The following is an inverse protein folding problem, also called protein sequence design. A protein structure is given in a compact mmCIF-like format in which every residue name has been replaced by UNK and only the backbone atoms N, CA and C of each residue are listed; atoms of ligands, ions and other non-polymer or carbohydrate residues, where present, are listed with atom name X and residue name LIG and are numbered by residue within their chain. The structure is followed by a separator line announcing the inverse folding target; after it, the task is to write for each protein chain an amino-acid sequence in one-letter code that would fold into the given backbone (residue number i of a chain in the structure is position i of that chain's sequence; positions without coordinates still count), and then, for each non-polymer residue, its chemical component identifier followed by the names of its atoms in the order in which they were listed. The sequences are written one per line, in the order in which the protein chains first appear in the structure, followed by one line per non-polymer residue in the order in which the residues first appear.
data_IF_316257529888
#
_entry.id   IF_316257529888
#
_cell.length_a   1.000
_cell.length_b   1.000
_cell.length_c   1.000
_cell.angle_alpha   90.00
_cell.angle_beta   90.00
_cell.angle_gamma   90.00
#
_symmetry.space_group_name_H-M   'P 1'
#
loop_
_entity.id
_entity.type
_entity.pdbx_description
1 polymer ?
#
# COMPACT_ATOMS: atom_id res chain seq x y z
N UNK A 1 17.07 9.59 -4.23
CA UNK A 1 17.87 9.41 -4.45
C UNK A 1 18.65 8.83 -3.53
N UNK A 2 18.46 8.46 -3.14
CA UNK A 2 19.24 8.14 -3.19
C UNK A 2 19.80 7.66 -2.73
N UNK A 3 20.45 7.57 -2.73
CA UNK A 3 21.13 7.68 -2.49
C UNK A 3 22.02 6.65 -2.16
N UNK A 4 22.64 6.40 -2.66
CA UNK A 4 22.76 5.08 -2.96
C UNK A 4 24.26 5.14 -1.87
N UNK A 5 24.65 5.96 -2.12
CA UNK A 5 25.64 5.78 -0.86
C UNK A 5 25.84 5.59 -0.07
N UNK A 6 24.76 6.21 0.43
CA UNK A 6 24.27 5.87 1.66
C UNK A 6 24.09 3.99 2.46
N UNK A 7 24.35 3.26 1.74
CA UNK A 7 24.26 2.00 1.64
C UNK A 7 25.64 1.52 3.24
N UNK A 8 26.35 2.42 2.09
CA UNK A 8 27.79 2.22 3.24
C UNK A 8 27.65 2.15 4.67
N UNK A 9 26.86 2.96 5.29
CA UNK A 9 26.39 2.90 6.44
C UNK A 9 25.18 1.98 6.87
N UNK A 10 26.16 0.98 7.60
CA UNK A 10 24.54 0.01 7.68
C UNK A 10 24.06 0.51 8.43
N UNK A 11 22.49 -0.05 7.81
CA UNK A 11 21.75 0.28 8.72
C UNK A 11 20.32 -1.00 8.23
N UNK A 12 19.58 -0.87 9.38
CA UNK A 12 18.59 -2.05 8.89
C UNK A 12 17.26 -1.40 8.40
N UNK A 13 17.20 -1.90 6.52
CA UNK A 13 16.03 -1.33 6.27
C UNK A 13 15.38 -2.72 5.85
N UNK A 14 13.99 -2.39 6.01
CA UNK A 14 12.75 -3.06 5.45
C UNK A 14 13.08 -3.15 3.63
N UNK A 15 13.18 -4.94 3.47
CA UNK A 15 13.51 -5.18 1.87
C UNK A 15 12.29 -5.79 1.01
N UNK A 16 11.59 -6.71 1.82
CA UNK A 16 10.24 -6.98 1.26
C UNK A 16 9.79 -7.73 2.10
N UNK A 17 8.55 -8.17 1.83
CA UNK A 17 7.43 -8.80 2.38
C UNK A 17 6.46 -9.97 1.38
N UNK A 18 6.41 -11.04 1.79
CA UNK A 18 5.34 -11.63 0.96
C UNK A 18 4.00 -11.64 1.62
N UNK A 19 2.98 -11.30 0.40
CA UNK A 19 1.53 -10.86 0.58
C UNK A 19 0.66 -11.85 0.13
N UNK A 20 0.39 -12.78 1.07
CA UNK A 20 -0.37 -13.84 0.57
C UNK A 20 -2.50 -13.03 -0.08
N UNK A 21 -2.46 -14.05 -1.16
CA UNK A 21 -3.69 -13.57 -2.15
C UNK A 21 -3.93 -15.05 -2.80
N UNK A 22 -5.08 -14.70 -3.64
CA UNK A 22 -6.09 -16.09 -4.17
C UNK A 22 -5.43 -15.91 -5.78
N UNK A 23 -5.62 -14.78 -6.18
CA UNK A 23 -4.90 -14.43 -7.63
C UNK A 23 -4.12 -13.27 -8.05
N UNK A 24 -2.80 -13.47 -7.63
CA UNK A 24 -1.88 -12.75 -7.50
C UNK A 24 -1.54 -11.75 -8.54
N UNK A 25 -2.18 -11.82 -9.75
CA UNK A 25 -2.25 -11.01 -11.61
C UNK A 25 -3.31 -9.98 -10.60
N UNK A 26 -4.74 -10.44 -9.97
CA UNK A 26 -5.62 -9.52 -9.60
C UNK A 26 -4.84 -8.81 -8.69
N UNK A 27 -4.33 -9.57 -7.34
CA UNK A 27 -4.06 -8.67 -6.28
C UNK A 27 -3.13 -7.67 -7.13
N UNK A 28 -1.57 -8.14 -7.28
CA UNK A 28 -0.91 -7.05 -7.95
C UNK A 28 -0.95 -6.23 -8.44
N UNK A 29 -2.38 -6.27 -9.55
CA UNK A 29 -2.91 -5.25 -10.71
C UNK A 29 -3.93 -4.29 -9.59
N UNK A 30 -4.09 -4.63 -8.90
CA UNK A 30 -5.18 -3.50 -7.98
C UNK A 30 -4.17 -2.77 -7.06
N UNK A 31 -3.30 -2.92 -6.44
CA UNK A 31 -2.26 -2.36 -5.82
C UNK A 31 -1.18 -1.55 -6.78
N UNK A 32 -1.14 -1.73 -7.92
CA UNK A 32 -0.52 -0.96 -9.03
C UNK A 32 -1.48 0.06 -9.61
N UNK A 33 -2.22 -0.12 -10.01
CA UNK A 33 -3.51 0.42 -10.23
C UNK A 33 -4.05 1.50 -9.96
N UNK A 34 -4.29 1.39 -8.53
CA UNK A 34 -4.76 2.10 -7.02
C UNK A 34 -3.36 3.11 -6.65
N UNK A 35 -1.99 2.86 -6.76
CA UNK A 35 -1.20 3.88 -6.05
C UNK A 35 -0.54 4.18 -7.49
N UNK A 36 -0.82 3.92 -8.66
CA UNK A 36 0.03 4.52 -9.98
C UNK A 36 1.60 3.67 -9.89
N UNK A 37 1.68 2.61 -9.57
CA UNK A 37 2.90 2.19 -9.18
C UNK A 37 3.61 1.38 -10.90
N UNK A 38 4.54 0.92 -10.78
CA UNK A 38 4.91 0.61 -12.35
C UNK A 38 4.38 -1.06 -11.93
N UNK A 39 3.98 -1.52 -13.67
CA UNK A 39 3.63 -2.91 -13.48
C UNK A 39 4.46 -3.88 -12.61
N UNK A 40 3.55 -5.08 -11.78
CA UNK A 40 4.76 -6.36 -11.36
C UNK A 40 5.25 -6.89 -12.19
N UNK A 41 6.70 -7.36 -11.79
CA UNK A 41 7.51 -8.26 -12.41
C UNK A 41 7.48 -9.60 -11.90
N UNK A 42 7.41 -10.64 -12.69
CA UNK A 42 7.80 -12.09 -12.15
C UNK A 42 8.81 -12.29 -11.61
N UNK A 43 9.07 -12.74 -10.28
CA UNK A 43 10.35 -13.32 -9.80
C UNK A 43 9.76 -14.58 -9.28
N UNK A 44 10.77 -15.08 -9.59
CA UNK A 44 10.29 -17.41 -9.42
C UNK A 44 8.28 -17.29 -9.45
N UNK A 45 8.11 -17.55 -8.32
CA UNK A 45 6.25 -17.67 -8.07
C UNK A 45 5.85 -16.28 -7.81
N UNK A 46 6.42 -15.45 -7.60
CA UNK A 46 5.91 -14.28 -7.31
C UNK A 46 5.40 -13.46 -8.23
N UNK A 47 4.57 -12.30 -7.88
CA UNK A 47 4.65 -11.11 -8.65
C UNK A 47 5.01 -10.00 -7.64
N UNK A 48 5.69 -9.73 -8.16
CA UNK A 48 6.74 -8.39 -6.97
C UNK A 48 6.23 -6.90 -7.37
N UNK A 49 5.50 -6.25 -6.59
CA UNK A 49 5.24 -4.57 -6.64
C UNK A 49 6.43 -3.47 -5.82
N UNK A 50 7.07 -3.56 -6.80
CA UNK A 50 8.04 -2.28 -6.28
C UNK A 50 7.48 -0.47 -5.64
N UNK A 51 7.61 -0.93 -4.28
CA UNK A 51 7.24 0.74 -3.76
C UNK A 51 8.30 1.95 -3.99
N UNK A 52 7.54 3.17 -4.05
CA UNK A 52 9.24 4.23 -4.69
C UNK A 52 10.63 4.27 -4.03
N UNK A 53 10.19 3.37 -2.48
CA UNK A 53 11.55 3.63 -1.71
C UNK A 53 12.40 2.31 -1.95
N UNK A 54 11.67 1.26 -2.47
CA UNK A 54 12.58 -0.06 -3.13
C UNK A 54 12.30 -0.89 -2.26
N UNK A 55 11.06 -1.07 -1.34
CA UNK A 55 11.01 -2.01 -0.76
C UNK A 55 9.43 -2.38 -1.59
N UNK A 56 9.61 -3.96 -1.88
CA UNK A 56 8.63 -4.41 -2.54
C UNK A 56 7.65 -5.45 -1.68
N UNK A 57 6.49 -5.86 -2.28
CA UNK A 57 5.64 -6.50 -1.76
C UNK A 57 5.28 -7.92 -2.96
N UNK A 58 5.62 -8.70 -2.29
CA UNK A 58 6.09 -10.34 -3.44
C UNK A 58 4.58 -10.78 -3.00
N UNK A 59 3.99 -10.91 -4.10
CA UNK A 59 2.60 -12.00 -3.92
C UNK A 59 2.69 -12.88 -4.66
N UNK A 60 2.06 -13.86 -3.45
CA UNK A 60 2.24 -15.23 -3.68
C UNK A 60 1.04 -15.94 -2.94
N UNK A 61 0.43 -16.47 -4.40
CA UNK A 61 -0.75 -17.66 -3.88
C UNK A 61 -0.71 -18.56 -3.11
N UNK A 62 -1.58 -18.87 -2.62
CA UNK A 62 -2.56 -19.65 -1.26
C UNK A 62 -3.81 -20.05 -1.32
N UNK A 63 -4.09 -21.36 -1.59
CA UNK A 63 -5.22 -22.30 -1.33
C UNK A 63 -5.29 -22.19 0.36
N UNK A 64 -4.98 -21.56 1.57
CA UNK A 64 -4.99 -22.21 2.77
C UNK A 64 -5.83 -20.84 2.90
N UNK A 65 -6.63 -20.50 4.09
CA UNK A 65 -7.08 -19.20 4.68
C UNK A 65 -5.84 -18.28 4.78
N UNK A 66 -6.33 -17.06 4.38
CA UNK A 66 -5.72 -15.98 4.23
C UNK A 66 -5.88 -15.02 5.62
N UNK A 67 -4.86 -14.75 6.31
CA UNK A 67 -5.44 -13.62 7.53
C UNK A 67 -4.96 -12.19 6.92
N UNK A 68 -5.88 -11.40 7.14
CA UNK A 68 -5.77 -10.27 6.44
C UNK A 68 -4.47 -9.22 7.76
N UNK A 69 -3.72 -9.12 6.86
CA UNK A 69 -2.56 -7.87 7.05
C UNK A 69 -2.61 -6.50 6.85
N UNK A 70 -2.19 -5.85 7.56
CA UNK A 70 -2.26 -4.00 6.99
C UNK A 70 -1.11 -3.54 6.66
N UNK A 71 -1.21 -2.67 5.30
CA UNK A 71 0.11 -2.16 4.35
C UNK A 71 -0.47 -0.78 4.55
N UNK A 72 0.28 0.06 5.17
CA UNK A 72 0.52 1.70 4.95
C UNK A 72 1.20 2.36 4.13
N UNK A 73 1.32 3.08 3.19
CA UNK A 73 1.77 3.81 2.08
C UNK A 73 1.69 5.29 2.33
N UNK A 74 3.30 5.73 2.72
CA UNK A 74 3.53 7.46 2.59
C UNK A 74 3.22 7.46 1.33
N UNK A 75 2.36 8.80 1.07
CA UNK A 75 2.43 9.36 -0.27
C UNK A 75 2.02 10.96 -0.45
N UNK A 76 2.51 11.12 -1.57
CA UNK A 76 2.97 12.97 -1.55
C UNK A 76 1.28 13.36 -2.18
N UNK A 77 0.99 14.33 -2.07
CA UNK A 77 -0.32 15.15 -2.30
C UNK A 77 -0.99 14.87 -3.30
N UNK A 78 -0.32 14.73 -4.17
CA UNK A 78 -0.66 14.68 -5.66
C UNK A 78 -1.25 13.23 -5.72
N UNK A 79 -0.25 12.55 -5.43
CA UNK A 79 -0.63 10.76 -5.51
C UNK A 79 -1.66 10.72 -4.41
N UNK A 80 -1.85 11.07 -3.53
CA UNK A 80 -3.16 10.49 -2.23
C UNK A 80 -4.86 11.33 -3.74
N UNK A 81 -4.36 12.45 -3.84
CA UNK A 81 -5.37 12.41 -4.89
C UNK A 81 -6.09 11.95 -5.87
N UNK A 82 -4.68 10.98 -6.60
CA UNK A 82 -5.14 10.42 -7.41
C UNK A 82 -5.49 8.85 -6.81
N UNK A 83 -4.98 8.24 -6.23
CA UNK A 83 -5.01 7.30 -5.90
C UNK A 83 -6.69 7.40 -5.39
N UNK A 84 -6.73 8.37 -4.46
CA UNK A 84 -8.35 8.47 -3.86
C UNK A 84 -9.21 8.31 -4.83
N UNK A 85 -9.02 9.47 -5.98
CA UNK A 85 -9.84 9.40 -7.57
C UNK A 85 -10.44 8.30 -7.86
N UNK A 86 -8.80 7.60 -8.12
CA UNK A 86 -9.56 6.14 -8.77
C UNK A 86 -10.01 5.31 -7.39
N UNK A 87 -9.94 5.13 -6.09
CA UNK A 87 -10.72 4.44 -5.10
C UNK A 87 -12.14 5.10 -5.40
N UNK A 88 -12.72 6.17 -5.86
CA UNK A 88 -14.43 6.97 -5.82
C UNK A 88 -14.68 6.25 -7.17
N UNK A 89 -13.60 6.47 -8.33
CA UNK A 89 -14.26 5.83 -9.68
C UNK A 89 -14.51 4.38 -9.74
N UNK A 90 -13.89 3.33 -8.97
CA UNK A 90 -14.19 2.46 -8.96
C UNK A 90 -15.17 2.14 -8.13
N UNK A 91 -15.92 2.93 -7.33
CA UNK A 91 -16.96 2.54 -6.20
C UNK A 91 -16.23 2.00 -4.86
N UNK A 92 -15.11 1.85 -4.54
CA UNK A 92 -14.84 1.16 -3.83
C UNK A 92 -14.95 1.62 -2.10
N UNK A 93 -15.07 0.69 -1.31
CA UNK A 93 -15.19 0.83 0.00
C UNK A 93 -13.98 1.71 0.84
N UNK A 94 -14.11 2.73 1.48
CA UNK A 94 -13.31 3.59 1.87
C UNK A 94 -13.57 4.33 3.73
N UNK A 95 -12.88 4.15 4.23
CA UNK A 95 -13.05 4.51 5.99
C UNK A 95 -11.71 5.49 6.58
N UNK A 96 -12.28 6.08 7.30
CA UNK A 96 -11.09 7.12 7.83
C UNK A 96 -10.11 6.36 9.01
N UNK A 97 -11.10 5.22 9.66
CA UNK A 97 -10.29 4.78 10.55
C UNK A 97 -10.08 3.15 10.47
N UNK A 98 -9.20 2.43 10.87
CA UNK A 98 -8.94 1.15 10.44
C UNK A 98 -10.08 0.17 11.13
N UNK A 99 -11.02 0.76 12.39
CA UNK A 99 -11.65 0.01 12.83
C UNK A 99 -13.00 -0.08 11.58
N UNK A 100 -12.75 1.02 11.05
CA UNK A 100 -14.25 0.81 9.91
C UNK A 100 -15.70 2.03 10.27
N UNK A 101 -15.33 2.23 11.69
CA UNK A 101 -16.40 3.22 12.21
C UNK A 101 -16.88 4.82 11.44
N UNK A 102 -15.83 5.07 10.74
CA UNK A 102 -16.10 6.30 9.71
C UNK A 102 -15.89 5.89 8.44
N UNK A 103 -17.07 5.63 7.89
CA UNK A 103 -17.62 5.04 5.98
C UNK A 103 -17.42 6.42 5.37
N UNK A 104 -16.56 6.08 4.26
CA UNK A 104 -16.82 7.05 3.38
C UNK A 104 -16.49 8.61 3.33
N UNK A 105 -15.33 8.75 4.45
CA UNK A 105 -14.64 9.70 4.83
C UNK A 105 -13.07 9.63 5.02
N UNK A 106 -12.48 10.92 5.32
CA UNK A 106 -10.40 10.73 5.26
C UNK A 106 -10.58 11.35 6.61
N UNK A 107 -9.29 10.94 7.21
CA UNK A 107 -9.11 10.98 8.11
C UNK A 107 -7.60 12.99 8.09
N UNK A 108 -6.98 13.23 8.68
CA UNK A 108 -6.38 14.14 9.23
C UNK A 108 -5.60 14.13 9.65
N UNK A 109 -5.12 13.08 10.22
CA UNK A 109 -3.89 12.90 11.02
C UNK A 109 -2.92 13.72 10.42
N UNK A 110 -2.22 14.05 11.86
CA UNK A 110 -0.33 14.72 11.67
C UNK A 110 -0.98 16.05 10.97
N UNK A 111 -1.98 16.39 10.41
CA UNK A 111 -2.40 17.79 10.11
C UNK A 111 -2.18 17.37 8.17
N UNK A 112 -2.52 16.03 7.70
CA UNK A 112 -2.21 15.74 6.60
C UNK A 112 -3.41 14.79 6.13
N UNK A 113 -3.83 14.06 5.23
CA UNK A 113 -4.36 13.28 5.17
C UNK A 113 -4.13 11.72 4.89
N UNK A 114 -5.24 11.22 5.40
CA UNK A 114 -5.35 9.83 4.83
C UNK A 114 -6.47 8.87 5.13
N UNK A 115 -6.49 7.68 4.36
CA UNK A 115 -7.62 6.85 4.00
C UNK A 115 -7.32 5.23 4.39
N UNK A 116 -7.82 4.31 4.80
CA UNK A 116 -8.23 2.65 4.55
C UNK A 116 -8.99 2.03 3.51
N UNK A 117 -8.62 0.97 3.03
CA UNK A 117 -9.47 0.40 1.72
C UNK A 117 -9.03 -0.90 1.80
N UNK A 118 -9.55 -1.80 1.00
CA UNK A 118 -9.20 -3.36 1.31
C UNK A 118 -8.54 -3.52 -0.03
N UNK A 119 -7.82 -4.59 -0.18
CA UNK A 119 -7.41 -5.41 -1.39
C UNK A 119 -8.21 -6.42 -1.90
N UNK A 120 -7.93 -7.22 -2.98
CA UNK A 120 -9.60 -8.36 -3.49
C UNK A 120 -9.02 -9.55 -1.97
N UNK A 121 -8.51 -9.42 -1.12
CA UNK A 121 -8.01 -10.78 0.02
C UNK A 121 -8.38 -10.46 1.06
N UNK A 122 -8.45 -9.28 1.40
CA UNK A 122 -9.17 -8.14 2.86
C UNK A 122 -7.59 -7.75 3.36
N UNK A 123 -6.74 -7.63 3.20
CA UNK A 123 -5.73 -6.86 3.69
C UNK A 123 -5.92 -5.41 3.62
N UNK A 124 -5.78 -5.01 4.61
CA UNK A 124 -6.05 -3.27 5.03
C UNK A 124 -5.12 -2.61 4.45
N UNK A 125 -5.41 -1.83 3.45
CA UNK A 125 -4.41 -1.00 2.95
C UNK A 125 -5.07 0.22 3.29
N UNK A 126 -3.49 1.22 3.73
CA UNK A 126 -3.55 2.68 4.13
C UNK A 126 -2.93 3.67 3.28
N UNK A 127 -3.59 4.72 2.76
CA UNK A 127 -2.62 5.96 2.32
C UNK A 127 -2.28 6.75 3.25
N UNK A 128 -1.42 7.53 3.49
CA UNK A 128 -1.09 8.90 4.15
C UNK A 128 0.23 9.69 4.02
N UNK A 129 -0.66 11.25 3.77
CA UNK A 129 0.25 12.26 3.25
C UNK A 129 1.71 12.68 4.45
N UNK A 130 1.42 12.00 5.75
CA UNK A 130 2.34 12.31 6.52
C UNK A 130 2.87 11.28 7.69
N UNK A 131 3.92 11.44 8.20
CA UNK A 131 4.13 9.88 8.83
C UNK A 131 3.74 10.22 10.28
N UNK A 132 3.47 9.23 11.20
CA UNK A 132 2.47 9.55 12.25
C UNK A 132 3.39 9.81 13.76
N UNK A 133 2.46 10.75 13.81
CA UNK A 133 3.45 11.46 15.33
C UNK A 133 4.30 12.92 14.38
N UNK A 134 4.25 12.95 12.94
CA UNK A 134 4.70 14.00 12.58
C UNK A 134 4.20 15.34 12.82
N UNK A 135 3.11 15.49 12.55
CA UNK A 135 1.95 16.80 12.81
C UNK A 135 2.88 17.36 13.96
N UNK A 136 2.22 17.13 15.24
CA UNK A 136 2.69 17.67 16.44
C UNK A 136 2.31 18.65 17.14
#
# INVERSE_FOLDING_TARGET
AGTLGTIIGVSVQLNHTIVSCRDQQRSAAFLTGILGLPAAARFAHFLVVEADNGVSLDFAETTEAITPQHYAFLVGEEEFDAAFGRIRDQGLPYWADPGRGRPGVINHRDDGRGLYFEDPDGHALEILTRPYGSGS
#
